data_IF_548738027136
#
_entry.id   IF_548738027136
#
_cell.length_a   1.000
_cell.length_b   1.000
_cell.length_c   1.000
_cell.angle_alpha   90.00
_cell.angle_beta   90.00
_cell.angle_gamma   90.00
#
_symmetry.space_group_name_H-M   'P 1'
#
loop_
_entity.id
_entity.type
_entity.pdbx_description
1 polymer ?
#
# COMPACT_ATOMS: atom_id res chain seq x y z
N UNK A 1 -6.19 7.37 20.21
CA UNK A 1 -5.23 7.52 19.14
C UNK A 1 -4.64 6.29 18.77
N UNK A 2 -4.28 6.10 17.63
CA UNK A 2 -3.47 5.30 16.84
C UNK A 2 -1.71 5.17 17.64
N UNK A 3 -1.40 6.60 17.43
CA UNK A 3 -0.10 7.03 17.14
C UNK A 3 0.28 6.92 18.75
N UNK A 4 -0.83 7.37 19.73
CA UNK A 4 -0.45 7.02 21.18
C UNK A 4 -0.38 6.19 21.68
N UNK A 5 -0.74 4.79 21.19
CA UNK A 5 -0.97 3.58 21.48
C UNK A 5 -0.01 3.02 20.87
N UNK A 6 1.08 3.49 19.61
CA UNK A 6 1.91 2.41 19.08
C UNK A 6 3.20 3.68 19.37
N UNK A 7 3.58 4.58 20.57
CA UNK A 7 4.29 5.43 20.61
C UNK A 7 6.00 4.79 20.89
N UNK A 8 5.70 3.60 21.39
CA UNK A 8 6.97 2.54 22.08
C UNK A 8 7.63 2.07 20.34
N UNK A 9 8.97 2.70 20.11
CA UNK A 9 9.32 2.35 18.72
C UNK A 9 9.71 0.69 18.75
N UNK A 10 9.98 0.19 19.81
CA UNK A 10 10.51 -1.29 20.36
C UNK A 10 9.11 -1.97 20.06
N UNK A 11 8.11 -1.25 20.90
CA UNK A 11 6.64 -2.21 20.46
C UNK A 11 6.38 -2.14 18.78
N UNK A 12 6.71 -1.10 17.85
CA UNK A 12 6.28 -1.20 16.38
C UNK A 12 7.57 -1.96 15.75
N UNK A 13 8.90 -2.10 16.35
CA UNK A 13 9.57 -3.00 16.11
C UNK A 13 9.26 -4.88 15.77
N UNK A 14 8.83 -4.99 17.13
CA UNK A 14 8.60 -6.30 17.53
C UNK A 14 7.54 -6.66 16.51
N UNK A 15 6.80 -5.84 16.56
CA UNK A 15 5.06 -5.78 15.90
C UNK A 15 5.42 -6.12 13.98
N UNK A 16 6.57 -5.74 13.52
CA UNK A 16 7.22 -5.29 12.31
C UNK A 16 8.05 -6.77 12.22
N UNK A 17 8.84 -7.27 13.10
CA UNK A 17 9.45 -8.39 13.14
C UNK A 17 9.10 -9.64 13.05
N UNK A 18 7.89 -9.89 13.11
CA UNK A 18 6.65 -10.85 13.74
C UNK A 18 5.77 -10.84 12.01
N UNK A 19 5.85 -9.90 11.12
CA UNK A 19 5.06 -10.12 9.71
C UNK A 19 5.26 -11.04 9.22
N UNK A 20 4.26 -11.98 8.85
CA UNK A 20 4.72 -12.88 7.78
C UNK A 20 5.79 -12.30 6.06
N UNK A 21 6.65 -12.94 5.58
CA UNK A 21 6.81 -12.43 4.70
C UNK A 21 6.85 -13.11 3.41
N UNK A 22 7.24 -12.76 2.24
CA UNK A 22 7.11 -13.61 1.02
C UNK A 22 8.06 -12.20 0.36
N UNK A 23 8.56 -13.20 -0.91
CA UNK A 23 9.64 -12.73 -1.72
C UNK A 23 9.99 -12.80 -3.27
N UNK A 24 9.50 -11.91 -3.62
CA UNK A 24 9.16 -11.98 -5.11
C UNK A 24 10.62 -11.81 -6.06
N UNK A 25 11.03 -12.40 -7.13
CA UNK A 25 12.12 -12.36 -8.07
C UNK A 25 11.59 -10.91 -8.97
N UNK A 26 12.63 -10.10 -8.95
CA UNK A 26 12.76 -8.96 -9.94
C UNK A 26 12.16 -9.54 -11.36
N UNK A 27 11.71 -10.36 -12.04
CA UNK A 27 11.30 -10.97 -13.37
C UNK A 27 10.46 -10.24 -14.19
N UNK A 28 9.08 -9.86 -14.00
CA UNK A 28 8.47 -9.40 -14.32
C UNK A 28 8.73 -7.58 -13.95
N UNK A 29 8.45 -6.48 -15.09
CA UNK A 29 8.72 -5.66 -14.82
C UNK A 29 7.52 -4.69 -13.77
N UNK A 30 6.28 -5.42 -13.44
CA UNK A 30 5.85 -4.73 -11.80
C UNK A 30 6.60 -5.09 -11.04
N UNK A 31 7.57 -6.44 -10.59
CA UNK A 31 8.23 -6.38 -9.57
C UNK A 31 9.40 -5.57 -9.85
N UNK A 32 10.35 -5.62 -10.81
CA UNK A 32 11.36 -4.73 -10.86
C UNK A 32 11.13 -3.54 -10.67
N UNK A 33 9.81 -2.80 -11.06
CA UNK A 33 9.71 -1.36 -10.81
C UNK A 33 9.50 -1.28 -8.84
N UNK A 34 8.55 -2.33 -8.35
CA UNK A 34 8.53 -2.67 -6.81
C UNK A 34 9.83 -2.57 -6.17
N UNK A 35 10.90 -3.47 -6.67
CA UNK A 35 12.07 -3.66 -6.25
C UNK A 35 12.85 -2.00 -6.46
N UNK A 36 12.77 -1.09 -7.76
CA UNK A 36 13.65 0.04 -7.72
C UNK A 36 12.78 0.95 -6.57
N UNK A 37 11.54 1.02 -6.44
CA UNK A 37 10.94 2.28 -6.19
C UNK A 37 11.06 1.87 -4.65
N UNK A 38 10.38 1.00 -4.05
CA UNK A 38 10.59 0.60 -2.67
C UNK A 38 11.98 -0.18 -2.32
N UNK A 39 12.71 -0.09 -2.79
CA UNK A 39 14.33 -1.08 -2.37
C UNK A 39 13.95 -2.61 -2.26
N UNK A 40 12.65 -3.26 -2.19
CA UNK A 40 12.75 -4.25 -1.82
C UNK A 40 11.46 -4.87 -2.65
N UNK A 41 11.87 -6.61 -2.94
CA UNK A 41 10.62 -7.59 -3.36
C UNK A 41 10.28 -8.35 -1.66
N UNK A 42 10.53 -7.75 -0.54
CA UNK A 42 10.07 -8.42 0.30
C UNK A 42 8.61 -7.69 0.75
N UNK A 43 7.56 -8.63 0.57
CA UNK A 43 6.11 -8.09 1.11
C UNK A 43 5.94 -8.76 2.18
N UNK A 44 4.98 -7.67 2.94
CA UNK A 44 4.70 -8.39 3.95
C UNK A 44 3.27 -8.32 4.41
N UNK A 45 2.82 -9.41 5.09
CA UNK A 45 1.38 -9.74 5.25
C UNK A 45 0.60 -8.72 6.60
N UNK A 46 -0.61 -7.69 6.24
CA UNK A 46 -1.05 -7.20 7.47
C UNK A 46 -2.56 -7.83 7.61
N UNK A 47 -2.80 -7.49 8.81
CA UNK A 47 -4.14 -8.48 9.21
C UNK A 47 -5.03 -7.40 9.90
N UNK A 48 -6.45 -7.67 9.86
CA UNK A 48 -7.17 -6.50 10.73
C UNK A 48 -7.45 -7.42 11.58
N UNK A 49 -7.97 -6.57 12.58
CA UNK A 49 -8.73 -6.93 13.89
C UNK A 49 -9.37 -8.04 13.89
N UNK A 50 -10.38 -8.15 12.91
CA UNK A 50 -11.31 -9.51 11.69
C UNK A 50 -10.50 -10.51 11.36
N UNK A 51 -9.52 -10.41 11.04
CA UNK A 51 -8.09 -11.95 10.30
C UNK A 51 -8.19 -11.84 9.43
N UNK A 52 -8.94 -10.51 8.59
CA UNK A 52 -8.53 -10.23 6.89
C UNK A 52 -7.15 -10.09 6.83
N UNK A 53 -6.76 -10.49 5.67
CA UNK A 53 -5.22 -10.19 5.34
C UNK A 53 -5.18 -9.27 4.01
N UNK A 54 -3.81 -8.52 3.99
CA UNK A 54 -3.09 -8.12 2.64
C UNK A 54 -1.39 -8.15 2.93
N UNK A 55 -1.40 -8.56 1.55
CA UNK A 55 0.10 -8.09 1.23
C UNK A 55 0.59 -6.58 0.68
N UNK A 56 0.89 -6.05 1.79
CA UNK A 56 1.72 -4.43 1.58
C UNK A 56 3.04 -5.15 0.77
N UNK A 57 3.21 -4.43 -0.34
CA UNK A 57 4.85 -4.04 -1.20
C UNK A 57 5.27 -3.45 0.11
N UNK A 58 5.52 -3.10 0.66
CA UNK A 58 6.62 -2.59 1.71
C UNK A 58 5.85 -1.86 2.86
N UNK A 59 6.13 -2.29 4.28
CA UNK A 59 5.80 -1.33 5.40
C UNK A 59 7.04 -0.43 6.40
N UNK A 60 7.06 0.73 6.46
CA UNK A 60 7.95 1.48 7.07
C UNK A 60 7.23 2.46 8.14
N UNK A 61 7.98 3.05 9.16
CA UNK A 61 7.75 4.01 10.10
C UNK A 61 8.86 4.90 9.63
N UNK A 62 8.25 6.08 9.80
CA UNK A 62 9.25 7.00 9.13
C UNK A 62 9.72 8.37 11.08
N UNK A 63 10.68 8.97 10.68
CA UNK A 63 11.52 10.26 12.07
C UNK A 63 10.21 9.99 12.99
N UNK A 64 9.09 10.76 12.70
CA UNK A 64 8.21 10.78 13.20
C UNK A 64 6.89 9.48 13.85
N UNK A 65 7.20 8.97 13.92
CA UNK A 65 6.51 7.49 14.47
C UNK A 65 5.51 7.13 13.31
N UNK A 66 5.43 7.31 12.45
CA UNK A 66 4.43 7.04 11.05
C UNK A 66 4.39 5.89 10.80
N UNK A 67 3.38 4.84 11.13
CA UNK A 67 3.69 3.61 10.06
C UNK A 67 2.60 3.43 9.08
N UNK A 68 3.39 2.88 7.62
CA UNK A 68 2.78 3.11 6.46
C UNK A 68 2.91 1.95 5.75
N UNK A 69 1.97 1.64 5.24
CA UNK A 69 2.04 0.41 4.06
C UNK A 69 2.35 1.18 2.47
N UNK A 70 2.83 0.76 1.83
CA UNK A 70 3.14 1.21 0.85
C UNK A 70 2.66 -0.05 -0.31
N UNK A 71 2.37 0.34 -1.35
CA UNK A 71 1.96 0.00 -2.61
C UNK A 71 2.72 0.75 -3.82
N UNK A 72 3.12 -0.61 -4.29
CA UNK A 72 3.46 -0.24 -6.31
C UNK A 72 3.07 -0.61 -7.53
N UNK A 73 2.71 0.31 -7.79
CA UNK A 73 2.00 0.15 -8.80
C UNK A 73 2.62 0.61 -10.44
N UNK A 74 2.77 -0.30 -11.11
CA UNK A 74 3.28 -0.16 -12.89
C UNK A 74 2.09 -0.67 -13.66
N UNK A 75 2.18 0.74 -14.53
CA UNK A 75 1.81 0.83 -15.65
C UNK A 75 2.68 0.88 -16.86
N UNK A 76 2.04 0.40 -17.57
CA UNK A 76 2.78 0.23 -19.27
C UNK A 76 2.58 1.26 -20.11
N UNK A 77 1.59 1.93 -19.79
CA UNK A 77 1.07 3.14 -20.36
C UNK A 77 0.08 2.84 -22.16
N UNK A 78 -0.51 3.94 -22.32
CA UNK A 78 -1.08 3.33 -23.69
C UNK A 78 -2.51 3.23 -23.44
N UNK A 79 -3.22 2.95 -24.72
CA UNK A 79 -4.58 2.57 -24.91
C UNK A 79 -5.24 1.96 -23.75
N UNK A 80 -4.40 0.80 -23.48
CA UNK A 80 -4.75 -0.36 -22.71
C UNK A 80 -4.22 -0.37 -21.04
N UNK A 81 -3.64 0.59 -20.70
CA UNK A 81 -2.94 0.90 -19.60
C UNK A 81 -4.26 0.52 -18.58
N UNK A 82 -3.63 -0.15 -17.36
CA UNK A 82 -4.32 -0.86 -16.13
C UNK A 82 -4.64 0.28 -15.33
N UNK A 83 -4.00 1.01 -14.51
CA UNK A 83 -4.64 2.33 -13.57
C UNK A 83 -4.70 3.62 -14.30
N UNK A 84 -5.10 3.83 -15.59
CA UNK A 84 -5.12 4.64 -16.56
C UNK A 84 -6.57 4.70 -16.62
N UNK A 85 -7.48 3.84 -16.54
CA UNK A 85 -9.34 3.73 -16.95
C UNK A 85 -9.39 2.97 -17.66
N UNK A 86 -8.65 2.45 -18.95
CA UNK A 86 -8.14 1.82 -19.97
C UNK A 86 -8.98 0.10 -20.04
N UNK A 87 -8.91 -0.41 -18.51
CA UNK A 87 -8.74 -1.72 -18.37
C UNK A 87 -9.81 -2.81 -17.96
N UNK A 88 -10.31 -3.81 -18.21
CA UNK A 88 -11.68 -4.40 -17.83
C UNK A 88 -11.98 -4.12 -16.49
N UNK A 89 -12.81 -4.04 -16.01
CA UNK A 89 -14.30 -3.19 -14.80
C UNK A 89 -13.54 -4.78 -13.44
N UNK A 90 -12.68 -5.65 -13.61
CA UNK A 90 -12.71 -6.67 -13.04
C UNK A 90 -11.49 -6.52 -12.29
N UNK A 91 -10.47 -5.79 -12.85
CA UNK A 91 -9.06 -5.33 -12.38
C UNK A 91 -9.03 -4.52 -11.76
N UNK A 92 -10.30 -3.45 -12.40
CA UNK A 92 -10.48 -2.32 -10.95
C UNK A 92 -10.81 -2.34 -9.90
N UNK A 93 -12.09 -3.30 -9.80
CA UNK A 93 -12.24 -3.83 -8.64
C UNK A 93 -11.32 -4.41 -7.86
N UNK A 94 -10.57 -5.20 -8.56
CA UNK A 94 -9.20 -6.09 -7.34
C UNK A 94 -8.49 -4.70 -7.10
N UNK A 95 -8.14 -3.96 -7.35
CA UNK A 95 -7.79 -3.10 -6.84
C UNK A 95 -8.63 -2.40 -5.84
N UNK A 96 -9.45 -1.81 -6.11
CA UNK A 96 -10.80 -1.28 -4.84
C UNK A 96 -10.69 -2.24 -4.22
N UNK A 97 -10.74 -3.75 -3.75
CA UNK A 97 -10.55 -4.36 -2.95
C UNK A 97 -9.71 -4.52 -2.14
N UNK A 98 -8.18 -3.97 -2.81
CA UNK A 98 -6.83 -4.50 -2.39
C UNK A 98 -7.57 -2.74 -1.08
N UNK A 99 -7.64 -1.83 -1.76
CA UNK A 99 -7.53 -0.11 -0.83
C UNK A 99 -8.95 -0.64 0.03
N UNK A 100 -10.01 -1.24 0.06
CA UNK A 100 -10.83 -1.32 1.50
C UNK A 100 -10.25 -2.43 2.04
N UNK A 101 -9.29 -3.46 1.88
CA UNK A 101 -8.45 -3.98 2.85
C UNK A 101 -7.80 -3.02 3.62
N UNK A 102 -6.56 -2.33 3.19
CA UNK A 102 -6.15 -1.14 3.85
C UNK A 102 -6.53 -0.46 4.06
N UNK A 103 -7.69 0.30 4.30
CA UNK A 103 -8.74 0.55 4.95
C UNK A 103 -8.79 0.26 6.57
N UNK A 104 -9.16 -1.47 6.29
CA UNK A 104 -9.60 -2.23 7.27
C UNK A 104 -8.44 -1.93 8.39
N UNK A 105 -7.36 -2.72 7.89
CA UNK A 105 -5.88 -2.23 8.16
C UNK A 105 -5.71 -1.03 9.55
N UNK A 106 -5.65 0.24 8.56
CA UNK A 106 -5.59 1.48 8.98
C UNK A 106 -6.57 1.88 10.24
N UNK A 107 -7.62 1.24 10.55
CA UNK A 107 -9.59 1.32 11.27
C UNK A 107 -9.28 0.04 12.57
N UNK A 108 -8.14 -0.94 12.47
CA UNK A 108 -7.89 -1.58 13.47
C UNK A 108 -6.90 -1.25 14.51
N UNK A 109 -7.42 -1.55 15.49
CA UNK A 109 -6.20 -0.71 16.44
C UNK A 109 -5.01 -1.40 16.82
N UNK A 110 -5.19 -2.74 16.76
CA UNK A 110 -4.08 -4.22 16.79
C UNK A 110 -3.26 -3.95 16.06
N UNK A 111 -2.92 -2.80 15.48
CA UNK A 111 -1.64 -2.60 14.36
C UNK A 111 -1.17 -1.19 14.32
N UNK A 112 0.30 -0.62 13.99
CA UNK A 112 0.39 0.85 14.20
C UNK A 112 0.11 1.13 12.90
N UNK A 113 -0.35 0.83 11.69
CA UNK A 113 -0.73 0.81 10.09
C UNK A 113 -1.43 2.48 10.13
N UNK A 114 -0.74 3.66 10.16
CA UNK A 114 -1.97 4.75 10.06
C UNK A 114 -2.27 5.48 8.44
N UNK A 115 -1.34 4.89 7.46
CA UNK A 115 -1.32 5.22 6.22
C UNK A 115 -0.85 4.54 5.03
N UNK A 116 -1.10 5.59 4.33
CA UNK A 116 -1.22 4.59 2.65
C UNK A 116 -0.44 5.79 2.01
N UNK A 117 0.75 4.90 1.06
CA UNK A 117 1.72 5.65 0.17
C UNK A 117 0.95 4.37 -1.15
N UNK A 118 0.63 4.81 -2.25
CA UNK A 118 0.90 4.63 -3.52
C UNK A 118 2.18 5.39 -4.35
N UNK A 119 2.74 4.35 -5.21
CA UNK A 119 3.92 4.86 -5.72
C UNK A 119 3.28 3.84 -7.25
N UNK A 120 3.28 5.18 -8.27
CA UNK A 120 3.16 4.85 -9.54
C UNK A 120 4.05 5.32 -10.67
N UNK A 121 4.27 4.31 -11.77
CA UNK A 121 5.47 5.28 -12.96
C UNK A 121 4.19 6.61 -13.73
N UNK A 122 3.06 6.68 -13.51
CA UNK A 122 3.08 7.83 -14.60
C UNK A 122 1.60 8.87 -13.59
N UNK A 123 2.11 9.99 -14.31
CA UNK A 123 0.55 11.16 -13.81
C UNK A 123 -0.77 10.74 -13.64
N UNK A 124 -0.71 9.77 -14.93
CA UNK A 124 -2.09 9.61 -15.36
C UNK A 124 -2.77 8.22 -14.14
N UNK A 125 -2.23 7.72 -14.64
CA UNK A 125 -2.31 6.43 -13.02
C UNK A 125 -2.42 6.82 -11.67
N UNK A 126 -1.29 7.93 -11.36
CA UNK A 126 -1.58 8.19 -10.09
C UNK A 126 -2.85 9.28 -9.81
N UNK A 127 -3.52 10.04 -10.58
CA UNK A 127 -4.93 10.42 -10.96
C UNK A 127 -5.32 9.89 -10.64
N UNK A 128 -6.45 8.79 -11.23
CA UNK A 128 -7.12 7.22 -11.56
C UNK A 128 -7.05 6.50 -9.95
N UNK A 129 -5.61 6.39 -9.60
CA UNK A 129 -5.86 5.25 -8.72
C UNK A 129 -6.08 6.30 -7.37
N UNK A 130 -5.56 7.65 -6.93
CA UNK A 130 -5.66 8.37 -5.69
C UNK A 130 -6.93 8.97 -5.84
N UNK A 131 -7.64 8.91 -6.90
CA UNK A 131 -8.94 9.28 -6.71
C UNK A 131 -10.21 8.23 -6.02
N UNK A 132 -9.46 7.22 -6.62
CA UNK A 132 -10.19 5.81 -6.70
C UNK A 132 -9.91 5.57 -4.68
N UNK A 133 -8.50 5.44 -4.75
CA UNK A 133 -8.25 5.04 -3.22
C UNK A 133 -8.95 6.06 -2.36
N UNK A 134 -9.25 7.44 -2.82
CA UNK A 134 -9.63 8.62 -1.62
C UNK A 134 -11.17 8.45 -1.57
N UNK A 135 -11.70 7.53 -2.18
CA UNK A 135 -13.16 7.57 -2.28
C UNK A 135 -13.71 6.38 -1.45
N UNK A 136 -12.63 5.21 -1.74
CA UNK A 136 -12.71 4.40 -0.54
C UNK A 136 -12.17 4.43 0.77
N UNK A 137 -11.26 5.15 0.71
CA UNK A 137 -10.51 5.51 2.43
C UNK A 137 -11.22 6.32 2.80
N UNK A 138 -11.84 7.23 2.01
CA UNK A 138 -12.49 8.38 2.81
C UNK A 138 -11.62 9.49 3.44
N UNK A 139 -12.09 10.73 4.18
CA UNK A 139 -11.07 12.09 4.28
C UNK A 139 -10.49 11.84 5.07
N UNK A 140 -10.64 10.85 6.07
CA UNK A 140 -9.71 10.87 7.53
C UNK A 140 -8.57 10.55 7.34
N UNK A 141 -8.42 9.51 6.64
CA UNK A 141 -7.08 8.31 6.09
C UNK A 141 -6.32 9.35 5.84
N UNK A 142 -4.75 9.48 5.86
CA UNK A 142 -3.54 9.62 5.30
C UNK A 142 -3.12 8.85 3.89
N UNK A 143 -3.39 9.24 3.15
CA UNK A 143 -3.12 9.08 1.64
C UNK A 143 -2.35 9.51 1.03
N UNK A 144 -1.13 9.60 0.45
CA UNK A 144 -0.26 10.00 -0.56
C UNK A 144 0.29 9.26 -1.45
N UNK A 145 0.33 9.80 -2.76
CA UNK A 145 0.95 9.17 -4.15
C UNK A 145 1.79 9.73 -4.81
N UNK A 146 2.81 8.92 -4.75
CA UNK A 146 3.98 9.27 -5.54
C UNK A 146 3.72 9.31 -7.23
N UNK A 147 4.49 10.05 -7.93
CA UNK A 147 4.80 9.34 -9.15
C UNK A 147 6.51 9.28 -9.14
N UNK A 148 6.76 8.08 -9.48
CA UNK A 148 8.30 8.03 -10.27
C UNK A 148 8.28 7.27 -11.32
N UNK A 149 8.51 7.36 -12.47
CA UNK A 149 8.52 6.97 -13.54
C UNK A 149 9.29 5.78 -13.47
#
# INVERSE_FOLDING_TARGET
>A
AKLADWDDPRRVQKWFDNLPTRTHAPTTPAYQYQHRVLGTNVERQLTTDGGKKIWADSVTTDGNGITMAWDAKHTKGGPNALYEGNRPEFLINDFEREIMRYRDVINSPGNPVSSLNIVTNTPESASFLGRRARKILGPNITLTVYVIP
#
